data_IF_294338791566
#
_entry.id   IF_294338791566
#
_cell.length_a   1.000
_cell.length_b   1.000
_cell.length_c   1.000
_cell.angle_alpha   90.00
_cell.angle_beta   90.00
_cell.angle_gamma   90.00
#
_symmetry.space_group_name_H-M   'P 1'
#
loop_
_entity.id
_entity.type
_entity.pdbx_description
1 polymer ?
#
# COMPACT_ATOMS: atom_id res chain seq x y z
N UNK A 1 28.51 5.70 11.45
CA UNK A 1 26.94 4.37 11.50
C UNK A 1 25.86 5.33 11.36
N UNK A 2 25.55 5.17 10.31
CA UNK A 2 24.33 5.23 9.60
C UNK A 2 23.79 4.32 8.55
N UNK A 3 24.08 3.35 7.91
CA UNK A 3 24.20 2.58 7.35
C UNK A 3 22.67 2.46 6.87
N UNK A 4 21.74 3.23 6.05
CA UNK A 4 20.52 3.36 5.57
C UNK A 4 20.58 2.67 4.17
N UNK A 5 20.85 0.86 4.16
CA UNK A 5 20.11 0.46 2.81
C UNK A 5 19.02 0.82 2.55
N UNK A 6 18.60 2.07 2.48
CA UNK A 6 17.52 1.93 2.02
C UNK A 6 17.41 1.28 0.10
N UNK A 7 17.18 -0.11 -0.37
CA UNK A 7 16.53 -0.61 -0.86
C UNK A 7 15.23 0.08 -1.41
N UNK A 8 14.83 1.19 -1.87
CA UNK A 8 13.67 1.62 -3.15
C UNK A 8 14.20 1.36 -3.89
N UNK A 9 13.39 -0.16 -4.32
CA UNK A 9 13.38 -0.56 -5.56
C UNK A 9 12.96 0.72 -6.66
N UNK A 10 13.88 1.69 -7.27
CA UNK A 10 13.81 2.67 -8.19
C UNK A 10 14.74 1.61 -9.08
N UNK A 11 13.51 0.77 -10.03
CA UNK A 11 14.28 -0.90 -11.17
C UNK A 11 12.66 -0.07 -11.78
N UNK A 12 12.78 0.83 -12.66
CA UNK A 12 12.65 1.06 -13.93
C UNK A 12 10.11 0.66 -13.97
N UNK A 13 9.69 1.50 -13.53
CA UNK A 13 8.53 1.02 -13.36
C UNK A 13 7.72 0.27 -12.29
N UNK A 14 6.63 0.25 -11.71
CA UNK A 14 5.58 -0.66 -11.04
C UNK A 14 5.69 -0.51 -9.45
N UNK A 15 5.02 0.74 -8.97
CA UNK A 15 3.99 0.42 -8.20
C UNK A 15 2.74 0.28 -8.97
N UNK A 16 2.39 -0.85 -9.04
CA UNK A 16 1.46 -1.54 -9.60
C UNK A 16 -0.15 -1.31 -9.40
N UNK A 17 -0.80 -0.71 -10.26
CA UNK A 17 -2.09 -1.04 -10.28
C UNK A 17 -2.88 -2.19 -10.65
N UNK A 18 -3.31 -2.78 -9.95
CA UNK A 18 -3.98 -4.10 -9.73
C UNK A 18 -3.94 -4.71 -11.04
N UNK A 19 -4.07 -3.78 -12.35
CA UNK A 19 -4.12 -4.72 -13.43
C UNK A 19 -2.07 -5.21 -14.08
N UNK A 20 -1.63 -3.96 -13.84
CA UNK A 20 -0.16 -4.52 -13.77
C UNK A 20 0.28 -5.39 -12.94
N UNK A 21 -0.07 -5.61 -11.56
CA UNK A 21 0.03 -6.86 -10.89
C UNK A 21 -0.08 -8.09 -11.56
N UNK A 22 -1.22 -8.09 -12.20
CA UNK A 22 -1.51 -9.15 -12.83
C UNK A 22 -1.25 -9.71 -13.82
N UNK A 23 -1.44 -9.06 -14.75
CA UNK A 23 -0.33 -8.73 -15.89
C UNK A 23 1.47 -9.47 -15.75
N UNK A 24 2.12 -8.33 -14.99
CA UNK A 24 3.14 -9.10 -14.51
C UNK A 24 3.58 -10.56 -13.95
N UNK A 25 2.62 -11.17 -12.97
CA UNK A 25 2.46 -12.12 -12.78
C UNK A 25 1.98 -13.51 -13.27
N UNK A 26 1.34 -12.95 -13.84
CA UNK A 26 -0.29 -13.95 -14.26
C UNK A 26 -1.19 -14.43 -13.48
N UNK A 27 -0.85 -13.35 -11.95
CA UNK A 27 -1.41 -14.44 -10.52
C UNK A 27 -2.98 -13.13 -10.71
N UNK A 28 -4.48 -13.34 -10.67
CA UNK A 28 -4.70 -12.94 -10.59
C UNK A 28 -5.43 -12.23 -9.63
N UNK A 29 -5.05 -13.23 -7.69
CA UNK A 29 -5.15 -12.79 -6.50
C UNK A 29 -4.11 -11.69 -6.12
N UNK A 30 -4.33 -10.10 -5.89
CA UNK A 30 -3.23 -9.69 -5.57
C UNK A 30 -2.33 -10.06 -4.36
N UNK A 31 -2.99 -10.55 -3.14
CA UNK A 31 -1.85 -11.11 -2.13
C UNK A 31 -1.04 -11.76 -2.33
N UNK A 32 -1.13 -13.05 -3.18
CA UNK A 32 -0.30 -13.54 -4.01
C UNK A 32 0.36 -13.31 -5.07
N UNK A 33 0.08 -12.23 -5.36
CA UNK A 33 0.74 -11.36 -6.86
C UNK A 33 2.04 -10.40 -5.95
N UNK A 34 1.64 -9.93 -4.78
CA UNK A 34 2.70 -9.39 -4.06
C UNK A 34 3.74 -9.92 -3.53
N UNK A 35 3.10 -11.47 -2.91
CA UNK A 35 4.41 -12.61 -2.47
C UNK A 35 5.31 -12.65 -3.43
N UNK A 36 4.51 -13.15 -4.88
CA UNK A 36 5.66 -13.43 -5.84
C UNK A 36 6.58 -12.91 -5.91
N UNK A 37 5.95 -11.34 -6.20
CA UNK A 37 7.24 -10.25 -6.71
C UNK A 37 8.12 -9.95 -5.46
N UNK A 38 7.70 -9.86 -4.17
CA UNK A 38 8.69 -10.16 -2.73
C UNK A 38 9.62 -11.20 -2.78
N UNK A 39 9.46 -12.75 -3.84
CA UNK A 39 9.82 -13.45 -3.59
C UNK A 39 10.95 -13.29 -4.64
N UNK A 40 10.61 -12.46 -5.78
CA UNK A 40 11.49 -12.52 -6.70
C UNK A 40 12.17 -11.51 -6.69
N UNK A 41 12.18 -10.34 -5.73
CA UNK A 41 13.04 -9.65 -5.10
C UNK A 41 13.55 -9.43 -3.99
N UNK A 42 14.50 -10.30 -3.80
CA UNK A 42 14.95 -10.60 -2.80
C UNK A 42 15.39 -9.23 -1.80
N UNK A 43 16.21 -8.24 -2.44
CA UNK A 43 16.38 -7.04 -1.48
C UNK A 43 15.24 -5.79 -1.76
N UNK A 44 14.30 -6.39 -1.84
CA UNK A 44 12.64 -5.32 -1.64
C UNK A 44 12.08 -5.93 -0.38
N UNK A 45 12.23 -4.42 0.43
CA UNK A 45 11.80 -4.92 2.24
C UNK A 45 9.87 -4.76 2.08
N UNK A 46 9.30 -4.40 0.90
CA UNK A 46 7.94 -4.52 0.87
C UNK A 46 7.80 -3.99 -0.56
N UNK A 47 6.29 -4.41 -0.60
CA UNK A 47 5.58 -4.03 -2.12
C UNK A 47 3.84 -3.12 -1.62
N UNK A 48 3.81 -2.86 -2.68
CA UNK A 48 2.21 -1.83 -2.24
C UNK A 48 1.87 -1.78 -3.31
N UNK A 49 0.16 -2.24 -4.07
CA UNK A 49 -0.31 -1.92 -4.51
C UNK A 49 -1.71 -1.22 -4.54
N UNK A 50 -1.98 -0.48 -5.48
CA UNK A 50 -2.91 0.65 -5.45
C UNK A 50 -4.21 0.29 -5.80
N UNK A 51 -5.47 0.32 -4.90
CA UNK A 51 -6.80 -0.72 -5.14
C UNK A 51 -7.66 0.21 -6.12
N UNK A 52 -7.37 1.23 -6.45
CA UNK A 52 -8.20 2.78 -6.70
C UNK A 52 -9.63 3.05 -5.47
N UNK A 53 -10.50 3.07 -5.68
CA UNK A 53 -11.17 3.51 -4.70
C UNK A 53 -11.16 2.58 -3.23
N UNK A 54 -10.84 1.48 -3.75
CA UNK A 54 -10.70 0.25 -2.37
C UNK A 54 -9.01 0.90 -1.65
N UNK A 55 -8.59 1.78 -1.88
CA UNK A 55 -7.58 2.18 -0.98
C UNK A 55 -5.98 1.44 -1.40
N UNK A 56 -5.36 0.64 -0.44
CA UNK A 56 -4.26 -0.15 -1.00
C UNK A 56 -3.97 -1.21 -0.28
N UNK A 57 -2.83 -2.45 -0.78
CA UNK A 57 -2.52 -3.08 0.14
C UNK A 57 -0.94 -3.27 -0.03
N UNK A 58 -0.34 -3.67 1.26
CA UNK A 58 1.15 -3.36 1.13
C UNK A 58 1.45 -5.18 1.98
N UNK A 59 2.76 -5.91 1.73
CA UNK A 59 3.22 -7.03 2.11
C UNK A 59 4.50 -6.24 2.67
N UNK A 60 4.67 -6.58 3.76
CA UNK A 60 6.27 -6.39 4.46
C UNK A 60 7.10 -7.10 4.57
N UNK A 61 7.82 -7.38 4.16
CA UNK A 61 8.78 -8.38 4.93
C UNK A 61 10.08 -8.23 6.10
N UNK A 62 10.49 -9.17 7.18
CA UNK A 62 11.47 -8.79 7.80
C UNK A 62 12.51 -9.86 7.59
N UNK A 63 13.61 -9.73 8.39
CA UNK A 63 14.65 -10.74 8.39
C UNK A 63 14.43 -11.68 9.22
N UNK A 64 13.59 -12.48 9.02
CA UNK A 64 13.37 -13.77 10.33
C UNK A 64 13.10 -14.87 9.85
N UNK A 65 13.60 -16.08 10.09
CA UNK A 65 13.16 -17.53 9.38
C UNK A 65 12.47 -17.70 10.45
N UNK A 66 11.97 -17.28 11.77
CA UNK A 66 11.08 -17.95 13.00
C UNK A 66 9.39 -18.22 12.06
N UNK A 67 9.26 -19.31 12.65
CA UNK A 67 7.72 -19.35 12.25
C UNK A 67 8.06 -21.29 11.44
N UNK A 68 7.15 -22.16 11.18
CA UNK A 68 7.46 -23.10 10.65
C UNK A 68 6.13 -23.40 10.00
N UNK A 69 5.09 -23.24 10.00
CA UNK A 69 4.13 -23.39 9.61
C UNK A 69 3.55 -22.11 8.31
N UNK A 70 3.33 -22.29 7.15
CA UNK A 70 3.04 -20.82 6.40
C UNK A 70 1.39 -20.77 5.98
N UNK A 71 0.92 -19.55 6.29
CA UNK A 71 -0.41 -19.57 6.17
C UNK A 71 -0.93 -18.59 4.57
N UNK A 72 -1.86 -19.10 3.61
CA UNK A 72 -1.87 -18.74 2.99
C UNK A 72 -2.14 -17.09 3.07
N UNK A 73 -1.78 -16.28 2.17
CA UNK A 73 -2.01 -14.86 2.13
C UNK A 73 -3.56 -14.39 2.12
N UNK A 74 -3.99 -15.19 1.25
CA UNK A 74 -5.29 -14.47 0.56
C UNK A 74 -6.15 -14.90 1.73
N UNK A 75 -5.95 -16.20 2.70
CA UNK A 75 -7.32 -15.98 4.01
C UNK A 75 -6.78 -14.74 4.80
N UNK A 76 -5.19 -14.59 5.03
CA UNK A 76 -4.58 -13.76 5.34
C UNK A 76 -5.26 -12.00 5.32
N UNK A 77 -5.69 -12.14 3.99
CA UNK A 77 -6.46 -10.64 3.41
C UNK A 77 -7.82 -10.67 3.70
N UNK A 78 -8.13 -11.91 3.19
CA UNK A 78 -9.80 -12.10 3.73
C UNK A 78 -10.12 -11.47 5.17
N UNK A 79 -9.22 -12.11 6.26
CA UNK A 79 -9.33 -11.73 7.68
C UNK A 79 -9.20 -10.55 7.84
N UNK A 80 -8.39 -9.55 7.26
CA UNK A 80 -8.50 -8.38 7.74
C UNK A 80 -9.15 -7.30 6.87
N UNK A 81 -9.69 -8.15 6.09
CA UNK A 81 -10.74 -7.17 4.99
C UNK A 81 -11.81 -6.87 6.13
N UNK A 82 -12.22 -7.94 6.75
CA UNK A 82 -13.58 -8.27 8.12
C UNK A 82 -13.16 -7.19 9.06
N UNK A 83 -11.75 -6.35 9.09
CA UNK A 83 -11.69 -5.81 10.16
C UNK A 83 -11.38 -4.46 10.04
N UNK A 84 -11.92 -4.05 8.48
CA UNK A 84 -12.26 -2.63 7.69
C UNK A 84 -12.89 -2.04 7.97
N UNK A 85 -12.92 -1.52 9.28
CA UNK A 85 -14.08 -0.39 9.28
C UNK A 85 -14.96 0.31 8.43
N UNK A 86 -16.16 0.15 7.72
CA UNK A 86 -16.72 0.61 6.64
C UNK A 86 -17.50 1.83 6.91
N UNK A 87 -17.57 2.24 8.17
CA UNK A 87 -18.02 3.58 8.42
C UNK A 87 -17.00 4.96 7.94
N UNK A 88 -16.14 5.02 8.42
CA UNK A 88 -14.83 5.58 8.36
C UNK A 88 -14.91 6.42 6.34
N UNK A 89 -15.64 7.58 6.83
CA UNK A 89 -14.85 8.26 5.66
C UNK A 89 -13.92 8.54 5.55
N UNK A 90 -12.66 8.60 6.54
CA UNK A 90 -11.30 9.09 6.29
C UNK A 90 -10.56 7.42 5.64
N UNK A 91 -9.40 7.56 5.52
CA UNK A 91 -8.65 6.53 4.94
C UNK A 91 -8.13 6.15 6.78
N UNK A 92 -7.88 4.28 6.81
CA UNK A 92 -7.62 4.16 8.31
C UNK A 92 -6.62 2.61 7.84
N UNK A 93 -6.34 2.09 8.59
CA UNK A 93 -4.75 1.03 8.14
C UNK A 93 -5.62 -0.04 8.86
N UNK A 94 -5.21 -1.53 8.36
CA UNK A 94 -5.43 -2.97 9.41
C UNK A 94 -4.64 -3.19 8.88
N UNK A 95 -3.32 -3.88 10.24
CA UNK A 95 -1.99 -5.15 9.62
C UNK A 95 -2.42 -6.44 10.25
N UNK A 96 -2.04 -7.92 9.96
CA UNK A 96 -1.56 -8.86 10.80
C UNK A 96 -0.58 -8.22 11.41
N UNK A 97 -0.47 -10.03 12.16
CA UNK A 97 0.71 -10.02 12.89
C UNK A 97 1.94 -10.34 11.70
N UNK A 98 3.02 -10.38 11.69
CA UNK A 98 3.96 -11.36 11.20
C UNK A 98 3.64 -12.34 11.71
N UNK A 99 4.21 -13.57 9.93
CA UNK A 99 4.13 -14.61 10.08
C UNK A 99 4.62 -14.95 9.01
N UNK A 100 4.90 -16.40 8.63
CA UNK A 100 5.44 -17.13 7.63
C UNK A 100 4.49 -17.20 6.48
N UNK A 101 4.29 -16.28 5.05
CA UNK A 101 3.16 -16.30 4.22
C UNK A 101 3.22 -17.42 3.38
N UNK A 102 2.44 -17.91 2.65
CA UNK A 102 2.57 -18.60 1.38
C UNK A 102 1.30 -18.04 0.60
N UNK A 103 1.16 -18.19 -0.98
CA UNK A 103 0.43 -18.40 -1.89
C UNK A 103 0.41 -18.57 -2.58
N UNK A 104 0.04 -18.39 -4.09
CA UNK A 104 -0.52 -19.40 -4.93
C UNK A 104 0.43 -20.15 -6.01
N UNK A 105 1.21 -19.10 -5.65
CA UNK A 105 3.03 -18.89 -6.12
C UNK A 105 4.15 -19.87 -5.46
N UNK A 106 5.40 -19.88 -5.84
CA UNK A 106 6.63 -20.58 -5.77
C UNK A 106 7.19 -20.31 -4.52
N UNK A 107 7.25 -19.80 -3.62
CA UNK A 107 7.88 -19.52 -2.35
C UNK A 107 7.16 -18.99 -1.35
N UNK A 108 7.88 -18.98 -0.09
CA UNK A 108 7.39 -18.24 1.34
C UNK A 108 8.08 -16.62 1.86
N UNK A 109 7.18 -15.92 2.27
CA UNK A 109 7.52 -14.93 3.23
C UNK A 109 7.61 -14.68 4.53
N UNK A 110 8.48 -14.06 5.36
CA UNK A 110 8.24 -14.23 6.83
C UNK A 110 7.86 -12.49 6.78
N UNK A 111 6.77 -12.01 6.78
CA UNK A 111 5.94 -11.14 6.56
C UNK A 111 4.94 -10.48 7.17
N UNK A 112 4.28 -9.70 7.27
CA UNK A 112 2.94 -8.75 7.39
C UNK A 112 2.39 -8.31 6.33
N UNK A 113 0.74 -8.40 6.38
CA UNK A 113 0.32 -7.51 5.09
C UNK A 113 -0.92 -6.40 6.16
N UNK A 114 -1.03 -5.68 5.18
CA UNK A 114 -1.70 -4.20 5.13
C UNK A 114 -2.33 -3.93 4.65
N UNK A 115 -3.54 -3.27 4.74
CA UNK A 115 -4.77 -2.98 4.07
C UNK A 115 -4.89 -1.18 4.65
N UNK A 116 -4.87 -0.94 3.75
CA UNK A 116 -5.05 1.18 3.94
C UNK A 116 -6.45 0.86 2.95
N UNK A 117 -7.37 1.79 3.67
CA UNK A 117 -8.75 2.16 2.95
C UNK A 117 -8.35 3.47 1.97
N UNK A 118 -9.14 3.91 1.36
CA UNK A 118 -9.46 5.17 0.67
C UNK A 118 -10.48 6.09 1.05
N UNK A 119 -10.29 6.89 1.19
CA UNK A 119 -11.20 8.42 1.46
C UNK A 119 -12.66 7.69 0.64
N UNK A 120 -13.63 7.88 1.08
CA UNK A 120 -15.18 7.90 0.65
C UNK A 120 -15.46 9.30 0.08
N UNK A 121 -14.90 9.93 -1.36
CA UNK A 121 -15.58 10.88 -1.89
C UNK A 121 -16.60 11.14 -2.18
N UNK A 122 -17.62 11.77 -1.94
CA UNK A 122 -19.12 12.05 -2.39
C UNK A 122 -18.70 12.18 -3.98
N UNK A 123 -19.73 11.39 -5.12
CA UNK A 123 -19.63 11.77 -6.23
C UNK A 123 -19.41 13.28 -6.88
N UNK A 124 -19.94 13.91 -6.52
CA UNK A 124 -19.83 15.51 -6.66
C UNK A 124 -18.13 15.87 -6.65
N UNK A 125 -17.44 15.82 -5.58
CA UNK A 125 -16.40 16.00 -5.46
C UNK A 125 -15.55 15.43 -6.34
N UNK A 126 -15.95 14.13 -6.91
CA UNK A 126 -14.89 13.31 -8.03
C UNK A 126 -14.80 13.64 -8.87
N UNK A 127 -13.64 14.69 -9.09
CA UNK A 127 -13.64 15.16 -10.22
C UNK A 127 -12.93 14.42 -11.31
N UNK A 128 -11.35 13.99 -10.77
CA UNK A 128 -10.73 13.56 -12.13
C UNK A 128 -9.26 12.27 -11.41
N UNK A 129 -9.46 11.46 -11.95
CA UNK A 129 -8.15 10.52 -10.81
C UNK A 129 -7.04 10.30 -11.37
N UNK A 130 -6.75 11.40 -12.63
CA UNK A 130 -5.54 11.02 -13.45
C UNK A 130 -3.83 11.65 -12.81
N UNK A 131 -3.02 10.64 -12.40
CA UNK A 131 -1.70 11.05 -11.37
C UNK A 131 -2.12 10.78 -9.82
N UNK A 132 -3.59 10.15 -9.03
CA UNK A 132 -3.50 9.50 -7.69
C UNK A 132 -2.58 8.23 -7.80
N UNK A 133 -2.01 7.72 -8.50
CA UNK A 133 -1.54 7.00 -7.91
C UNK A 133 -0.18 7.88 -8.09
N UNK A 134 0.48 8.59 -8.88
CA UNK A 134 1.86 9.39 -8.57
C UNK A 134 1.62 10.06 -7.41
N UNK A 135 0.54 10.62 -6.69
CA UNK A 135 0.32 11.35 -5.62
C UNK A 135 0.61 10.59 -4.66
N UNK A 136 -0.59 9.18 -4.54
CA UNK A 136 0.48 8.21 -3.24
C UNK A 136 1.52 7.75 -2.96
N UNK A 137 2.43 8.00 -4.66
CA UNK A 137 3.60 7.06 -4.81
C UNK A 137 4.56 8.68 -3.38
N UNK A 138 4.56 9.49 -4.01
CA UNK A 138 4.85 10.52 -3.40
C UNK A 138 4.30 10.77 -1.66
N UNK A 139 3.57 10.51 -1.42
CA UNK A 139 2.95 10.55 -0.02
C UNK A 139 3.76 9.44 0.77
N UNK A 140 3.81 8.04 -0.15
CA UNK A 140 4.74 7.10 0.44
C UNK A 140 5.95 7.31 0.73
N UNK A 141 6.49 8.00 -0.09
CA UNK A 141 8.10 8.71 -0.31
C UNK A 141 8.26 9.60 0.77
N UNK A 142 7.30 10.67 1.20
CA UNK A 142 7.16 11.65 2.26
C UNK A 142 7.31 11.05 3.43
N UNK A 143 6.71 9.42 3.33
CA UNK A 143 6.06 9.02 4.74
C UNK A 143 7.58 8.26 5.42
N UNK A 144 8.18 7.84 4.04
CA UNK A 144 9.40 7.10 4.48
C UNK A 144 10.71 8.12 4.82
N UNK A 145 10.75 8.89 4.33
CA UNK A 145 11.61 10.21 4.86
C UNK A 145 11.18 11.01 6.28
N UNK A 146 10.18 10.95 6.42
CA UNK A 146 10.11 11.04 7.64
C UNK A 146 9.51 10.05 8.89
N UNK A 147 9.84 8.91 8.53
CA UNK A 147 9.69 7.52 9.72
C UNK A 147 8.66 7.47 9.84
N UNK A 148 6.79 7.46 9.11
CA UNK A 148 6.18 7.38 9.41
C UNK A 148 5.72 5.55 9.29
N UNK A 149 5.20 5.08 10.90
CA UNK A 149 5.14 3.29 10.41
C UNK A 149 4.21 3.78 9.40
N UNK A 150 4.53 2.14 9.01
CA UNK A 150 3.29 1.78 7.80
C UNK A 150 1.74 1.88 7.88
N UNK A 151 1.34 1.68 8.99
CA UNK A 151 0.39 2.18 9.58
C UNK A 151 -0.52 3.44 9.64
N UNK A 152 0.39 4.21 9.47
CA UNK A 152 -0.13 5.85 9.60
C UNK A 152 0.43 6.52 8.02
N UNK A 153 1.30 5.53 7.24
CA UNK A 153 1.90 6.10 6.29
C UNK A 153 0.82 5.64 4.86
N UNK A 154 0.42 4.46 5.04
CA UNK A 154 -0.79 4.01 4.02
C UNK A 154 -1.89 5.09 4.17
N UNK A 155 -2.60 5.55 5.35
CA UNK A 155 -3.53 5.92 4.84
C UNK A 155 -3.26 7.38 5.00
N UNK A 156 -2.55 7.93 5.32
CA UNK A 156 -1.62 9.18 5.09
C UNK A 156 -1.62 9.30 2.86
N UNK A 157 -1.06 8.68 2.65
CA UNK A 157 -0.96 8.15 1.30
C UNK A 157 -2.21 8.20 0.46
N UNK A 158 -3.64 7.43 1.05
CA UNK A 158 -4.55 6.91 0.58
C UNK A 158 -5.18 8.79 0.52
N UNK A 159 -4.98 9.54 1.48
CA UNK A 159 -5.66 10.59 1.73
C UNK A 159 -5.28 11.63 0.89
N UNK A 160 -3.76 11.72 0.69
CA UNK A 160 -3.49 12.65 -0.37
C UNK A 160 -3.60 12.38 -2.04
N UNK A 161 -3.77 11.32 -2.11
CA UNK A 161 -4.40 10.59 -3.43
C UNK A 161 -5.97 10.96 -3.76
N UNK A 162 -6.66 10.90 -2.30
CA UNK A 162 -8.25 11.27 -1.99
C UNK A 162 -8.27 12.80 -2.42
N UNK A 163 -7.41 13.62 -1.80
CA UNK A 163 -7.44 15.04 -2.10
C UNK A 163 -7.61 15.11 -3.78
N UNK A 164 -6.51 14.33 -3.97
CA UNK A 164 -6.11 14.63 -5.71
C UNK A 164 -7.21 14.51 -6.41
N UNK A 165 -7.76 13.62 -6.09
CA UNK A 165 -9.20 13.12 -7.04
C UNK A 165 -10.02 14.62 -6.82
N UNK A 166 -10.02 15.64 -6.55
CA UNK A 166 -10.98 16.92 -6.62
C UNK A 166 -10.36 17.60 -7.52
N UNK A 167 -9.39 17.82 -8.47
CA UNK A 167 -8.69 18.40 -9.11
C UNK A 167 -8.65 18.28 -10.54
N UNK A 168 -8.85 18.90 -11.73
CA UNK A 168 -8.72 18.22 -13.22
C UNK A 168 -6.86 18.28 -12.90
N UNK A 169 -6.69 17.68 -13.65
CA UNK A 169 -5.03 16.99 -14.27
C UNK A 169 -4.40 16.41 -13.10
N UNK A 170 -3.24 15.91 -13.02
CA UNK A 170 -2.20 14.86 -12.00
C UNK A 170 -1.58 16.16 -11.54
N UNK A 171 -1.69 17.07 -11.43
CA UNK A 171 -0.60 18.36 -10.34
C UNK A 171 -1.52 19.32 -9.81
N UNK A 172 -2.51 19.27 -10.36
CA UNK A 172 -3.27 20.44 -9.77
C UNK A 172 -4.08 20.63 -8.25
N UNK A 173 -4.28 19.34 -8.16
CA UNK A 173 -5.11 18.68 -7.10
C UNK A 173 -4.34 18.10 -6.01
N UNK A 174 -3.11 18.22 -6.42
CA UNK A 174 -2.24 17.97 -4.60
C UNK A 174 -2.65 18.90 -3.77
N UNK A 175 -2.18 18.23 -2.43
CA UNK A 175 -2.73 18.85 -1.26
C UNK A 175 -1.14 19.92 -1.28
N UNK A 176 -1.59 20.62 -0.36
CA UNK A 176 -0.31 21.75 0.41
C UNK A 176 -0.42 20.38 1.70
N UNK A 177 0.74 20.95 2.44
CA UNK A 177 1.26 20.44 3.55
C UNK A 177 -0.06 20.71 4.52
N UNK A 178 -0.93 22.09 4.57
CA UNK A 178 -1.49 23.11 5.53
C UNK A 178 -3.27 22.70 5.25
N UNK A 179 -3.14 21.12 4.22
CA UNK A 179 -4.50 20.62 3.79
C UNK A 179 -5.21 20.37 5.15
N UNK A 180 -6.24 21.12 5.57
CA UNK A 180 -7.12 20.11 6.89
C UNK A 180 -7.44 19.11 6.78
N UNK A 181 -7.71 18.38 5.59
CA UNK A 181 -7.79 16.81 5.51
C UNK A 181 -6.46 15.99 5.97
N UNK A 182 -5.82 16.71 6.40
CA UNK A 182 -4.38 15.87 6.27
C UNK A 182 -3.97 16.12 7.20
N UNK A 183 -4.14 16.42 8.64
CA UNK A 183 -3.81 16.94 9.60
C UNK A 183 -3.95 15.82 10.82
N UNK A 184 -4.78 14.92 10.86
CA UNK A 184 -4.59 13.93 11.54
C UNK A 184 -3.36 13.00 11.15
N UNK A 185 -2.91 13.29 10.30
CA UNK A 185 -1.87 12.05 9.87
C UNK A 185 -0.48 13.08 10.36
N UNK A 186 -0.68 13.96 9.95
CA UNK A 186 0.71 14.87 10.12
C UNK A 186 1.18 15.28 11.73
N UNK A 187 0.04 15.81 12.80
CA UNK A 187 0.20 15.56 14.41
C UNK A 187 1.32 14.45 14.59
#
# INVERSE_FOLDING_TARGET
>A
MLSVHLSLLYAHTNFSDVFFLKKWTSISCIPSALLEILVQYPRARFVIATLGENGCMMLERIEDDSGIDAVDIGNVAESLRLKVHKDDNLPTCVSSKFMRLSGRGHGTIHGRLLIGTAEKIPAPELVDTTGCGDAFIGAVLYGLCTEMAPEKMLPFACQVAGIKCRAIGARTGLPWRSDARLSKYLA
#
